data_IF_748576673518
#
_entry.id   IF_748576673518
#
_cell.length_a   1.000
_cell.length_b   1.000
_cell.length_c   1.000
_cell.angle_alpha   90.00
_cell.angle_beta   90.00
_cell.angle_gamma   90.00
#
_symmetry.space_group_name_H-M   'P 1'
#
loop_
_entity.id
_entity.type
_entity.pdbx_description
1 polymer ?
#
# COMPACT_ATOMS: atom_id res chain seq x y z
N UNK A 1 19.38 -6.03 19.98
CA UNK A 1 19.55 -5.30 19.06
C UNK A 1 18.23 -4.43 18.91
N UNK A 2 17.95 -3.31 18.92
CA UNK A 2 16.41 -2.68 18.65
C UNK A 2 16.43 -2.79 17.03
N UNK A 3 14.87 -2.87 16.65
CA UNK A 3 14.41 -3.43 15.60
C UNK A 3 14.65 -2.64 14.14
N UNK A 4 15.06 -1.13 14.68
CA UNK A 4 15.02 -0.35 13.63
C UNK A 4 16.91 -0.28 13.13
N UNK A 5 17.69 -0.95 13.85
CA UNK A 5 18.63 -0.85 14.12
C UNK A 5 19.62 -2.53 13.18
N UNK A 6 18.75 -2.77 12.57
CA UNK A 6 18.96 -4.27 12.07
C UNK A 6 19.46 -3.68 10.62
N UNK A 7 19.98 -4.19 9.99
CA UNK A 7 20.45 -3.69 8.70
C UNK A 7 20.99 -4.94 7.64
N UNK A 8 20.98 -5.10 6.70
CA UNK A 8 21.09 -5.90 5.59
C UNK A 8 22.49 -6.86 5.94
N UNK A 9 23.39 -6.37 6.38
CA UNK A 9 24.60 -7.04 6.86
C UNK A 9 24.63 -7.69 8.11
N UNK A 10 23.57 -7.86 8.88
CA UNK A 10 23.12 -8.40 9.97
C UNK A 10 22.37 -9.87 9.51
N UNK A 11 21.95 -9.96 8.17
CA UNK A 11 21.27 -11.03 7.72
C UNK A 11 22.68 -12.45 7.21
N UNK A 12 21.68 -13.59 7.66
CA UNK A 12 22.16 -14.79 7.12
C UNK A 12 22.45 -14.62 5.95
N UNK A 13 21.46 -14.56 5.28
CA UNK A 13 21.51 -15.01 3.57
C UNK A 13 22.02 -13.36 2.84
N UNK A 14 22.61 -13.32 1.81
CA UNK A 14 22.64 -12.47 1.03
C UNK A 14 21.50 -11.60 0.80
N UNK A 15 22.15 -10.07 0.58
CA UNK A 15 20.95 -9.07 0.46
C UNK A 15 21.02 -9.00 -0.91
N UNK A 16 20.40 -9.97 -1.61
CA UNK A 16 20.91 -10.02 -3.11
C UNK A 16 19.21 -9.79 -3.67
N UNK A 17 18.91 -10.05 -5.13
CA UNK A 17 18.09 -10.45 -5.85
C UNK A 17 16.81 -11.07 -5.27
N UNK A 18 17.12 -11.94 -4.50
CA UNK A 18 16.82 -13.14 -4.02
C UNK A 18 15.82 -12.61 -2.80
N UNK A 19 16.42 -12.07 -2.10
CA UNK A 19 16.13 -11.30 -0.79
C UNK A 19 14.83 -10.10 -0.64
N UNK A 20 15.46 -9.18 -1.71
CA UNK A 20 14.81 -7.95 -2.35
C UNK A 20 13.49 -8.19 -2.59
N UNK A 21 13.60 -9.29 -4.22
CA UNK A 21 12.33 -9.21 -5.10
C UNK A 21 11.48 -10.64 -4.56
N UNK A 22 12.22 -11.50 -3.88
CA UNK A 22 11.11 -12.87 -3.81
C UNK A 22 10.39 -12.44 -2.29
N UNK A 23 11.76 -12.54 -1.43
CA UNK A 23 11.36 -12.19 -0.01
C UNK A 23 10.76 -11.15 0.39
N UNK A 24 11.51 -10.10 0.32
CA UNK A 24 10.45 -8.56 0.12
C UNK A 24 9.44 -8.53 -0.07
N UNK A 25 9.42 -8.38 -1.52
CA UNK A 25 7.72 -8.71 -2.08
C UNK A 25 6.66 -9.42 -1.92
N UNK A 26 6.98 -10.83 -1.58
CA UNK A 26 5.85 -11.60 -0.72
C UNK A 26 5.80 -11.05 0.77
N UNK A 27 6.79 -10.45 1.65
CA UNK A 27 6.12 -10.16 2.68
C UNK A 27 5.02 -8.66 2.22
N UNK A 28 5.35 -8.27 1.65
CA UNK A 28 4.18 -6.88 1.15
C UNK A 28 3.10 -7.14 0.47
N UNK A 29 3.00 -8.78 -0.16
CA UNK A 29 1.49 -8.99 -0.53
C UNK A 29 0.78 -9.68 0.75
N UNK A 30 1.87 -10.38 1.34
CA UNK A 30 0.49 -10.58 2.85
C UNK A 30 0.73 -9.77 3.76
N UNK A 31 1.24 -8.80 3.73
CA UNK A 31 0.78 -7.80 4.77
C UNK A 31 -0.37 -6.87 3.89
N UNK A 32 -0.41 -6.39 2.31
CA UNK A 32 -1.60 -5.49 1.67
C UNK A 32 -2.60 -6.61 2.15
N UNK A 33 -2.51 -8.37 2.57
CA UNK A 33 -3.77 -9.23 2.47
C UNK A 33 -4.34 -8.96 4.11
N UNK A 34 -3.81 -7.73 4.85
CA UNK A 34 -4.00 -8.04 6.27
C UNK A 34 -5.45 -7.04 5.93
N UNK A 35 -6.44 -7.58 7.08
CA UNK A 35 -7.65 -6.64 7.51
C UNK A 35 -6.96 -5.23 8.21
N UNK A 36 -6.05 -5.09 8.86
CA UNK A 36 -5.43 -3.69 9.38
C UNK A 36 -3.92 -3.59 8.69
N UNK A 37 -3.89 -2.86 7.48
CA UNK A 37 -2.10 -3.13 6.75
C UNK A 37 -1.33 -2.69 8.23
N UNK A 38 -1.76 -1.44 8.76
CA UNK A 38 -0.99 -0.56 9.39
C UNK A 38 -0.58 -1.48 10.81
N UNK A 39 -1.39 -2.12 11.26
CA UNK A 39 -1.26 -2.56 12.47
C UNK A 39 -1.15 -4.37 12.66
N UNK A 40 -0.29 -5.09 12.15
CA UNK A 40 0.34 -6.63 12.03
C UNK A 40 0.89 -6.58 13.14
N UNK A 41 0.44 -7.83 14.08
CA UNK A 41 0.80 -8.23 15.53
C UNK A 41 2.00 -8.84 14.69
N UNK A 42 3.21 -8.60 15.58
CA UNK A 42 4.44 -9.53 15.83
C UNK A 42 4.71 -10.40 15.28
N UNK A 43 4.10 -11.84 16.19
CA UNK A 43 3.93 -12.99 15.95
C UNK A 43 2.74 -13.23 14.49
N UNK A 44 1.88 -12.84 14.10
CA UNK A 44 1.32 -13.15 12.98
C UNK A 44 2.28 -12.45 11.74
N UNK A 45 2.97 -12.00 12.25
CA UNK A 45 4.16 -11.56 10.79
C UNK A 45 5.70 -12.20 10.88
N UNK A 46 6.32 -12.58 12.37
CA UNK A 46 7.38 -13.27 12.37
C UNK A 46 7.05 -14.78 11.45
N UNK A 47 5.34 -15.40 11.70
CA UNK A 47 5.09 -16.99 11.82
C UNK A 47 4.76 -16.71 9.95
N UNK A 48 4.52 -15.32 9.37
CA UNK A 48 4.59 -15.17 7.87
C UNK A 48 5.62 -15.66 7.07
N UNK A 49 6.71 -14.38 7.95
CA UNK A 49 8.05 -14.17 7.92
C UNK A 49 8.99 -15.51 7.59
N UNK A 50 8.58 -16.28 8.72
CA UNK A 50 9.19 -17.90 8.51
C UNK A 50 9.13 -18.83 7.38
N UNK A 51 7.47 -19.09 6.80
CA UNK A 51 6.58 -19.36 5.97
C UNK A 51 7.38 -19.41 4.55
N UNK A 52 7.54 -17.72 4.77
CA UNK A 52 8.46 -17.10 3.25
C UNK A 52 9.89 -17.13 3.53
N UNK A 53 10.29 -17.09 4.56
CA UNK A 53 11.74 -17.70 4.38
C UNK A 53 12.04 -19.29 4.00
N UNK A 54 11.33 -20.31 4.62
CA UNK A 54 11.52 -21.60 4.59
C UNK A 54 11.13 -21.42 2.72
N UNK A 55 10.57 -21.07 2.18
CA UNK A 55 10.45 -21.13 0.85
C UNK A 55 11.23 -20.67 -0.16
N UNK A 56 11.63 -19.49 0.14
CA UNK A 56 13.04 -18.45 -0.17
C UNK A 56 13.96 -19.27 -0.60
N UNK A 57 14.48 -19.84 0.97
CA UNK A 57 15.62 -20.25 1.39
C UNK A 57 15.39 -21.51 1.92
N UNK A 58 14.80 -22.64 1.29
CA UNK A 58 14.87 -24.09 1.94
C UNK A 58 16.27 -24.66 2.30
N UNK A 59 17.45 -24.34 1.62
CA UNK A 59 18.38 -24.89 1.76
C UNK A 59 19.60 -24.22 3.59
N UNK A 60 18.57 -23.12 3.94
CA UNK A 60 18.56 -22.34 5.01
C UNK A 60 17.79 -22.82 6.40
N UNK A 61 18.67 -23.49 7.10
CA UNK A 61 17.77 -23.92 8.46
C UNK A 61 17.80 -22.75 9.39
N UNK A 62 16.91 -21.93 9.55
CA UNK A 62 16.79 -20.83 10.32
C UNK A 62 15.26 -20.66 11.01
N UNK A 63 15.07 -20.33 12.08
CA UNK A 63 13.97 -20.27 12.51
C UNK A 63 13.47 -18.48 12.79
N UNK A 64 12.96 -17.69 11.77
CA UNK A 64 12.57 -16.50 12.12
C UNK A 64 11.68 -16.40 13.64
N UNK A 65 13.08 -15.11 14.44
CA UNK A 65 12.09 -14.37 15.69
C UNK A 65 11.86 -12.86 15.66
N UNK A 66 10.71 -12.73 16.71
CA UNK A 66 10.44 -11.08 16.65
C UNK A 66 11.67 -10.59 17.31
N UNK A 67 12.73 -11.35 17.34
CA UNK A 67 13.62 -10.26 17.50
C UNK A 67 15.21 -10.18 17.15
N UNK A 68 14.69 -10.83 15.88
CA UNK A 68 16.21 -11.62 14.70
C UNK A 68 16.40 -10.45 13.62
N UNK A 69 17.39 -10.11 13.04
CA UNK A 69 17.61 -10.05 12.03
C UNK A 69 16.73 -9.70 10.58
N UNK A 70 16.21 -10.97 9.88
CA UNK A 70 14.76 -10.76 9.28
C UNK A 70 14.08 -10.44 9.52
N UNK A 71 13.75 -10.20 11.26
CA UNK A 71 12.37 -9.60 11.73
C UNK A 71 12.63 -7.90 11.18
N UNK A 72 13.63 -7.69 11.72
CA UNK A 72 13.99 -6.26 11.87
C UNK A 72 14.32 -5.55 10.20
N UNK A 73 14.75 -6.60 9.79
CA UNK A 73 15.21 -5.85 7.95
C UNK A 73 13.52 -5.65 7.53
N UNK A 74 12.81 -6.79 7.64
CA UNK A 74 11.47 -7.03 6.73
C UNK A 74 10.56 -5.72 7.28
N UNK A 75 10.73 -5.69 8.90
CA UNK A 75 9.80 -4.89 9.49
C UNK A 75 10.29 -3.50 8.83
N UNK A 76 11.57 -3.21 8.89
CA UNK A 76 11.81 -1.71 8.27
C UNK A 76 11.30 -1.52 6.92
N UNK A 77 11.41 -2.75 5.75
CA UNK A 77 10.71 -3.07 4.43
C UNK A 77 9.14 -2.26 4.48
N UNK A 78 8.62 -3.04 5.29
CA UNK A 78 6.89 -2.73 5.40
C UNK A 78 7.24 -1.16 6.06
N UNK A 79 7.21 -0.18 7.16
CA UNK A 79 7.52 0.87 6.98
C UNK A 79 7.61 2.06 5.96
N UNK A 80 8.84 1.40 5.30
CA UNK A 80 9.22 1.93 4.14
C UNK A 80 8.03 2.09 3.06
N UNK A 81 7.39 0.96 2.73
CA UNK A 81 5.90 0.69 1.84
C UNK A 81 5.36 1.31 1.96
N UNK A 82 4.49 1.29 3.75
CA UNK A 82 3.53 1.85 4.33
C UNK A 82 3.69 3.57 3.79
N UNK A 83 5.15 4.62 4.02
CA UNK A 83 5.18 5.85 3.85
C UNK A 83 5.55 5.74 2.34
N UNK A 84 5.58 5.07 1.60
CA UNK A 84 5.57 5.39 0.34
C UNK A 84 4.09 5.04 -0.45
N UNK A 85 3.39 4.43 -0.05
CA UNK A 85 2.34 4.07 -0.35
C UNK A 85 1.44 5.68 -0.23
N UNK A 86 1.29 6.10 1.25
CA UNK A 86 0.79 7.21 1.66
C UNK A 86 1.26 8.59 1.36
N UNK A 87 2.47 8.37 1.09
CA UNK A 87 3.07 9.54 0.08
C UNK A 87 2.65 9.88 -1.27
N UNK A 88 2.63 8.50 -2.07
CA UNK A 88 2.04 8.28 -3.37
C UNK A 88 0.66 9.23 -3.31
N UNK A 89 -0.12 9.08 -2.25
CA UNK A 89 -1.93 8.88 -2.52
C UNK A 89 -1.49 10.41 -2.09
N UNK A 90 -1.12 10.65 -1.21
CA UNK A 90 -0.70 12.72 -0.71
C UNK A 90 0.05 13.33 -2.18
N UNK A 91 0.25 12.86 -2.99
CA UNK A 91 1.09 13.50 -4.20
C UNK A 91 -0.11 13.71 -5.35
N UNK A 92 -1.16 12.23 -5.70
CA UNK A 92 -2.33 11.85 -5.97
C UNK A 92 -3.26 13.25 -5.73
N UNK A 93 -3.23 13.39 -4.67
CA UNK A 93 -4.20 14.72 -3.63
C UNK A 93 -3.91 16.00 -4.44
N UNK A 94 -2.73 16.36 -4.06
CA UNK A 94 -2.20 17.55 -4.44
C UNK A 94 -2.46 18.11 -5.85
N UNK A 95 -2.18 17.04 -6.43
CA UNK A 95 -1.85 17.42 -8.19
C UNK A 95 -3.47 16.86 -8.51
N UNK A 96 -4.19 16.43 -7.79
CA UNK A 96 -5.76 16.58 -7.81
C UNK A 96 -6.41 17.80 -8.22
N UNK A 97 -6.13 18.48 -6.42
CA UNK A 97 -6.00 20.28 -6.15
C UNK A 97 -5.80 21.49 -7.00
N UNK A 98 -4.01 20.70 -7.41
CA UNK A 98 -3.84 22.24 -8.10
C UNK A 98 -4.56 22.34 -9.33
N UNK A 99 -5.07 21.03 -9.86
CA UNK A 99 -5.50 20.81 -11.47
C UNK A 99 -6.81 21.46 -11.00
N UNK A 100 -7.17 21.78 -10.35
CA UNK A 100 -8.91 22.42 -9.98
C UNK A 100 -8.59 23.92 -9.86
N UNK A 101 -7.55 24.04 -8.92
CA UNK A 101 -7.21 25.90 -8.61
C UNK A 101 -6.86 26.07 -9.80
N UNK A 102 -6.14 25.43 -10.64
CA UNK A 102 -5.50 26.32 -12.06
C UNK A 102 -6.40 26.28 -13.23
N UNK A 103 -7.60 25.59 -12.67
CA UNK A 103 -8.76 25.90 -14.14
C UNK A 103 -9.47 26.91 -13.57
N UNK A 104 -9.41 27.39 -12.22
CA UNK A 104 -10.22 28.68 -12.19
C UNK A 104 -9.25 30.00 -12.42
N UNK A 105 -8.25 30.18 -11.68
CA UNK A 105 -7.19 30.87 -12.17
C UNK A 105 -7.51 31.66 -13.73
N UNK A 106 -7.92 30.88 -14.31
CA UNK A 106 -8.21 31.17 -15.77
C UNK A 106 -9.03 32.57 -16.14
N UNK A 107 -10.12 32.74 -14.42
CA UNK A 107 -11.15 33.55 -15.03
C UNK A 107 -11.49 34.81 -13.59
N UNK A 108 -10.56 34.76 -12.71
CA UNK A 108 -11.29 35.19 -11.25
C UNK A 108 -10.27 35.95 -10.63
N UNK A 109 -10.51 37.34 -10.04
CA UNK A 109 -9.88 38.29 -9.16
C UNK A 109 -9.92 37.78 -7.75
N UNK A 110 -8.47 37.95 -7.34
CA UNK A 110 -8.22 37.27 -5.50
C UNK A 110 -8.91 37.42 -4.72
N UNK A 111 -10.31 37.20 -4.90
CA UNK A 111 -10.91 37.66 -3.50
C UNK A 111 -12.51 36.51 -3.53
N UNK A 112 -12.59 35.77 -4.29
CA UNK A 112 -13.65 34.41 -4.81
C UNK A 112 -13.29 33.50 -4.35
N UNK A 113 -11.85 33.22 -3.86
CA UNK A 113 -10.49 31.85 -3.71
C UNK A 113 -11.41 31.25 -2.48
N UNK A 114 -11.90 31.27 -0.99
CA UNK A 114 -12.11 30.96 0.14
C UNK A 114 -13.70 30.39 -0.13
N UNK A 115 -14.57 31.35 -1.12
CA UNK A 115 -15.44 30.54 -1.23
C UNK A 115 -16.08 29.43 -2.28
N UNK A 116 -14.88 29.65 -3.07
CA UNK A 116 -14.49 28.35 -3.93
C UNK A 116 -13.99 26.99 -3.37
N UNK A 117 -12.89 27.34 -2.48
CA UNK A 117 -12.77 25.90 -2.09
C UNK A 117 -13.82 25.42 -0.81
N UNK A 118 -14.98 25.97 -0.89
CA UNK A 118 -15.91 25.56 0.50
C UNK A 118 -16.94 24.83 -0.51
N UNK A 119 -17.25 25.38 -1.86
CA UNK A 119 -18.05 24.97 -3.06
C UNK A 119 -17.56 23.44 -3.67
N UNK A 120 -15.85 23.39 -4.14
CA UNK A 120 -15.43 22.56 -4.21
C UNK A 120 -15.55 21.72 -3.22
N UNK A 121 -15.00 21.60 -1.72
CA UNK A 121 -15.11 20.11 -0.79
C UNK A 121 -16.51 20.00 -0.65
N UNK A 122 -17.84 20.75 -0.89
CA UNK A 122 -19.01 20.26 -0.73
C UNK A 122 -19.31 19.59 -1.82
N UNK A 123 -18.68 19.65 -3.12
CA UNK A 123 -18.98 18.71 -4.00
C UNK A 123 -17.98 17.21 -4.09
N UNK A 124 -17.33 17.55 -3.33
CA UNK A 124 -16.01 16.04 -3.16
C UNK A 124 -16.79 15.42 -1.97
N UNK A 125 -17.54 15.44 -0.95
CA UNK A 125 -18.36 15.25 0.01
C UNK A 125 -19.84 14.68 -0.01
N UNK A 126 -20.31 15.40 -0.88
CA UNK A 126 -21.90 15.17 -1.45
C UNK A 126 -21.84 13.89 -2.31
N UNK A 127 -23.21 12.97 -1.62
CA UNK A 127 -23.95 11.86 -2.38
C UNK A 127 -24.46 12.46 -3.28
N UNK A 128 -24.40 11.58 -4.36
CA UNK A 128 -23.80 10.26 -4.41
C UNK A 128 -22.23 10.49 -5.11
N UNK A 129 -21.84 11.30 -5.26
CA UNK A 129 -20.72 11.48 -6.51
C UNK A 129 -19.76 11.16 -5.97
N UNK A 130 -18.99 11.40 -5.00
CA UNK A 130 -17.81 11.07 -4.49
C UNK A 130 -16.70 10.83 -4.91
N UNK A 131 -16.24 11.93 -5.70
CA UNK A 131 -15.57 12.22 -7.10
C UNK A 131 -13.94 11.12 -6.65
N UNK A 132 -13.26 11.05 -5.79
CA UNK A 132 -12.07 10.30 -5.10
C UNK A 132 -12.33 8.89 -4.91
N UNK A 133 -13.46 8.27 -5.52
CA UNK A 133 -13.97 6.45 -4.92
C UNK A 133 -14.49 6.28 -5.95
N UNK A 134 -15.47 6.64 -6.64
CA UNK A 134 -16.21 6.43 -7.46
C UNK A 134 -15.71 6.48 -8.92
N UNK A 135 -16.10 5.67 -9.75
CA UNK A 135 -15.32 5.45 -10.89
C UNK A 135 -15.57 6.82 -12.22
N UNK A 136 -16.92 6.99 -12.30
CA UNK A 136 -17.63 8.21 -12.64
C UNK A 136 -18.28 8.94 -11.92
N UNK A 137 -17.75 10.20 -11.46
CA UNK A 137 -18.32 11.28 -11.17
C UNK A 137 -19.46 11.73 -11.34
N UNK A 138 -19.44 12.12 -12.38
CA UNK A 138 -20.44 12.05 -13.02
C UNK A 138 -22.43 11.90 -13.19
N UNK A 139 -21.84 10.65 -13.30
CA UNK A 139 -22.83 9.33 -13.06
C UNK A 139 -22.65 8.43 -11.86
N UNK A 140 -22.85 8.57 -10.47
CA UNK A 140 -22.40 7.48 -9.85
C UNK A 140 -23.36 6.10 -9.74
N UNK A 141 -22.24 5.05 -9.63
CA UNK A 141 -22.59 3.63 -9.31
C UNK A 141 -22.33 3.26 -7.89
N UNK A 142 -22.83 3.29 -6.76
CA UNK A 142 -22.33 2.36 -5.97
C UNK A 142 -21.41 1.39 -5.90
N UNK A 143 -22.16 0.67 -6.92
CA UNK A 143 -21.49 -0.80 -7.65
C UNK A 143 -19.88 -0.67 -8.07
N UNK A 144 -19.47 0.79 -8.12
CA UNK A 144 -18.40 1.02 -8.58
C UNK A 144 -17.67 2.46 -8.11
N UNK A 145 -18.35 2.16 -6.32
CA UNK A 145 -16.92 2.68 -5.60
C UNK A 145 -15.97 1.84 -5.40
N UNK A 146 -14.99 2.44 -4.77
CA UNK A 146 -13.59 1.32 -4.81
C UNK A 146 -13.02 1.22 -6.13
N UNK A 147 -13.70 1.64 -7.63
CA UNK A 147 -13.09 1.63 -9.00
C UNK A 147 -12.47 3.23 -9.12
N UNK A 148 -12.61 4.34 -8.30
CA UNK A 148 -11.60 5.45 -8.70
C UNK A 148 -10.25 5.37 -9.74
N UNK A 149 -9.87 6.18 -10.48
CA UNK A 149 -8.61 6.23 -11.33
C UNK A 149 -7.64 6.38 -9.93
N UNK A 150 -8.13 7.25 -8.82
CA UNK A 150 -7.35 7.39 -8.05
C UNK A 150 -7.10 5.87 -7.61
N UNK A 151 -8.02 5.50 -6.42
CA UNK A 151 -7.88 4.04 -5.81
C UNK A 151 -6.77 3.26 -6.91
N UNK A 152 -7.11 3.12 -7.88
CA UNK A 152 -6.53 1.98 -8.98
C UNK A 152 -5.16 2.12 -9.81
N UNK A 153 -5.22 3.65 -9.74
CA UNK A 153 -3.69 3.91 -9.78
C UNK A 153 -3.21 4.23 -8.24
N UNK A 154 -3.34 4.68 -7.27
CA UNK A 154 -2.49 4.07 -6.10
C UNK A 154 -1.96 2.98 -5.99
N UNK A 155 -3.45 1.89 -5.58
CA UNK A 155 -2.93 0.35 -5.98
C UNK A 155 -1.58 -0.09 -6.89
N UNK A 156 -2.08 -0.04 -8.17
CA UNK A 156 -1.05 -0.14 -9.20
C UNK A 156 0.17 0.54 -9.31
N UNK A 157 0.57 1.46 -8.66
CA UNK A 157 1.83 1.75 -8.87
C UNK A 157 2.86 1.97 -7.35
N UNK A 158 1.87 2.23 -5.98
CA UNK A 158 2.49 1.61 -5.09
C UNK A 158 2.36 -0.06 -4.05
N UNK A 159 1.45 -0.44 -4.57
CA UNK A 159 1.27 -2.08 -4.17
C UNK A 159 1.31 -2.69 -4.95
N UNK A 160 1.16 -3.06 -6.28
CA UNK A 160 1.54 -3.83 -7.45
C UNK A 160 2.97 -3.90 -7.98
N UNK A 161 3.42 -2.93 -8.41
CA UNK A 161 4.72 -2.85 -8.43
C UNK A 161 5.77 -3.57 -7.41
N UNK A 162 5.72 -3.36 -5.91
CA UNK A 162 6.29 -3.84 -4.49
C UNK A 162 5.99 -5.40 -4.39
N UNK A 163 5.01 -6.01 -4.95
CA UNK A 163 5.07 -7.16 -5.27
C UNK A 163 5.17 -8.15 -6.56
N UNK A 164 5.38 -7.59 -7.43
CA UNK A 164 5.97 -8.10 -9.04
C UNK A 164 5.86 -9.35 -8.77
N UNK A 165 7.25 -9.33 -8.25
CA UNK A 165 8.54 -10.89 -7.44
C UNK A 165 7.76 -11.60 -6.52
N UNK A 166 6.53 -11.18 -6.32
CA UNK A 166 6.41 -12.26 -4.67
C UNK A 166 5.94 -13.93 -5.86
N UNK A 167 6.49 -14.68 -4.35
CA UNK A 167 6.43 -16.02 -4.43
C UNK A 167 5.09 -16.95 -3.79
N UNK A 168 5.16 -18.39 -4.81
CA UNK A 168 3.68 -18.56 -4.21
C UNK A 168 4.56 -19.44 -3.14
N UNK A 169 4.15 -19.01 -1.80
CA UNK A 169 3.71 -19.87 -0.38
C UNK A 169 2.55 -20.41 -0.38
N UNK A 170 2.48 -21.94 -0.02
CA UNK A 170 1.28 -22.71 -0.39
C UNK A 170 -0.01 -22.41 0.93
N UNK A 171 1.26 -22.17 2.19
CA UNK A 171 0.73 -22.07 3.82
C UNK A 171 0.33 -20.71 4.25
N UNK A 172 0.42 -19.60 2.83
CA UNK A 172 -0.30 -18.53 3.50
C UNK A 172 -0.97 -18.51 2.01
N UNK A 173 -1.47 -18.50 1.31
CA UNK A 173 -2.69 -18.35 0.29
C UNK A 173 -2.31 -17.84 -0.87
N UNK A 174 -0.55 -17.00 -1.19
CA UNK A 174 -0.35 -16.32 -1.64
C UNK A 174 -0.28 -16.20 -3.60
N UNK A 175 -0.83 -17.51 -3.68
CA UNK A 175 -1.07 -17.51 -5.17
C UNK A 175 -2.67 -16.94 -5.44
N UNK A 176 -3.59 -17.09 -4.82
CA UNK A 176 -4.91 -16.49 -4.74
C UNK A 176 -4.44 -15.11 -4.36
N UNK A 177 -3.87 -14.33 -3.48
CA UNK A 177 -3.54 -13.26 -3.08
C UNK A 177 -2.91 -12.45 -4.51
N UNK A 178 -1.72 -13.40 -5.23
CA UNK A 178 -1.56 -12.29 -6.37
C UNK A 178 -2.46 -12.41 -7.33
N UNK A 179 -3.66 -12.91 -7.32
CA UNK A 179 -4.34 -13.24 -7.85
C UNK A 179 -5.61 -11.70 -7.74
N UNK A 180 -5.56 -11.04 -6.57
CA UNK A 180 -6.00 -10.12 -6.19
C UNK A 180 -7.07 -10.43 -5.06
N UNK A 181 -7.52 -11.73 -4.68
CA UNK A 181 -8.34 -12.38 -3.53
C UNK A 181 -7.61 -12.20 -2.17
N UNK A 182 -8.93 -11.70 -1.51
CA UNK A 182 -8.43 -11.54 0.29
C UNK A 182 -7.28 -10.35 0.41
N UNK A 183 -7.95 -9.35 -1.33
CA UNK A 183 -6.87 -7.74 -0.73
C UNK A 183 -7.32 -6.56 -0.29
N UNK A 184 -8.94 -6.82 0.75
CA UNK A 184 -9.85 -6.01 0.95
C UNK A 184 -9.31 -5.31 2.10
N UNK A 185 -8.22 -5.34 2.49
CA UNK A 185 -7.14 -4.76 3.02
C UNK A 185 -6.49 -3.75 2.16
N UNK A 186 -6.13 -3.76 1.45
CA UNK A 186 -5.23 -2.71 0.90
C UNK A 186 -6.35 -1.96 0.01
N UNK A 187 -7.12 -2.45 -0.99
CA UNK A 187 -8.57 -1.63 -1.14
C UNK A 187 -9.08 -1.04 -0.01
N UNK A 188 -9.71 -1.32 0.79
CA UNK A 188 -9.83 0.16 1.97
C UNK A 188 -9.02 0.97 2.48
N UNK A 189 -7.33 0.35 2.49
CA UNK A 189 -6.36 1.78 2.89
C UNK A 189 -6.05 2.76 1.67
N UNK A 190 -6.55 2.02 0.44
CA UNK A 190 -6.02 2.79 -0.73
C UNK A 190 -7.13 3.91 -0.76
N UNK A 191 -8.79 3.32 -0.43
CA UNK A 191 -10.00 4.50 0.00
C UNK A 191 -10.05 5.51 0.95
N UNK A 192 -8.74 5.05 2.17
CA UNK A 192 -8.94 6.02 3.03
C UNK A 192 -8.13 6.90 3.34
N UNK A 193 -7.69 6.68 2.20
CA UNK A 193 -5.94 7.65 1.79
C UNK A 193 -6.40 8.79 0.66
N UNK A 194 -7.08 7.95 -0.25
CA UNK A 194 -7.88 9.73 -0.91
C UNK A 194 -9.19 9.92 -0.45
#
# INVERSE_FOLDING_TARGET
>A
KPLCDYTNADLLVPADSRWKNNFLDTVILCAGSQEDIWVIPYETMASALHKIFNVVYPDVEYRVTTQGAVFGVAYQCLGSWHTAFMSAALAMEINFFSSLVLRDEEDLDTKESDECICELVSELIQPPSYPLINEDHKNPDPAHNFQSPFILQLIATSHLTSIANAVNVPTLGTKNLSQGHGMEGIISTATAAV
#
